data_IF_077329503988
#
_entry.id   IF_077329503988
#
_cell.length_a   1.000
_cell.length_b   1.000
_cell.length_c   1.000
_cell.angle_alpha   90.00
_cell.angle_beta   90.00
_cell.angle_gamma   90.00
#
_symmetry.space_group_name_H-M   'P 1'
#
loop_
_entity.id
_entity.type
_entity.pdbx_description
1 polymer ?
#
# COMPACT_ATOMS: atom_id res chain seq x y z
N UNK A 1 -14.15 1.06 -43.10
CA UNK A 1 -12.98 0.73 -42.67
C UNK A 1 -13.70 -0.47 -41.46
N UNK A 2 -13.03 -1.48 -41.40
CA UNK A 2 -13.34 -2.96 -40.05
C UNK A 2 -13.23 -2.70 -39.25
N UNK A 3 -11.84 -2.40 -38.37
CA UNK A 3 -11.40 -1.61 -37.55
C UNK A 3 -10.84 -1.05 -37.36
N UNK A 4 -11.17 0.10 -38.26
CA UNK A 4 -10.68 1.69 -37.39
C UNK A 4 -11.56 3.02 -38.50
N UNK A 5 -11.53 4.05 -37.63
CA UNK A 5 -12.14 4.99 -38.20
C UNK A 5 -11.66 5.78 -39.16
N UNK A 6 -12.08 7.04 -40.15
CA UNK A 6 -11.14 7.98 -40.84
C UNK A 6 -10.22 8.81 -40.55
N UNK A 7 -10.48 8.60 -39.26
CA UNK A 7 -10.05 9.70 -38.14
C UNK A 7 -8.81 8.84 -37.35
N UNK A 8 -8.75 7.55 -37.13
CA UNK A 8 -8.08 6.86 -36.14
C UNK A 8 -7.78 5.52 -37.20
N UNK A 9 -6.71 4.85 -37.50
CA UNK A 9 -6.58 3.54 -38.09
C UNK A 9 -6.21 2.55 -36.44
N UNK A 10 -6.91 1.29 -37.55
CA UNK A 10 -6.48 0.31 -36.42
C UNK A 10 -5.21 0.01 -35.18
N UNK A 11 -4.44 0.42 -35.67
CA UNK A 11 -2.99 0.44 -35.03
C UNK A 11 -3.27 1.51 -34.17
N UNK A 12 -3.31 2.15 -34.42
CA UNK A 12 -3.36 3.11 -33.16
C UNK A 12 -4.70 2.82 -31.72
N UNK A 13 -6.23 2.11 -32.26
CA UNK A 13 -6.47 1.43 -31.36
C UNK A 13 -5.96 0.26 -30.30
N UNK A 14 -5.29 -0.39 -31.35
CA UNK A 14 -4.91 -2.06 -30.97
C UNK A 14 -3.97 -1.04 -29.48
N UNK A 15 -2.94 0.02 -30.18
CA UNK A 15 -1.72 0.37 -29.18
C UNK A 15 -2.54 1.17 -27.98
N UNK A 16 -3.73 1.85 -28.20
CA UNK A 16 -4.01 2.44 -26.42
C UNK A 16 -4.70 1.06 -26.06
N UNK A 17 -5.45 0.47 -26.61
CA UNK A 17 -6.47 -1.19 -25.98
C UNK A 17 -5.04 -1.89 -24.88
N UNK A 18 -3.72 -2.01 -25.85
CA UNK A 18 -3.42 -2.92 -24.67
C UNK A 18 -2.57 -2.26 -23.77
N UNK A 19 -2.42 -0.59 -23.66
CA UNK A 19 -2.29 0.23 -22.99
C UNK A 19 -3.52 0.76 -21.59
N UNK A 20 -4.48 0.43 -21.64
CA UNK A 20 -5.30 0.54 -20.82
C UNK A 20 -6.43 1.26 -21.12
N UNK A 21 -5.42 2.06 -21.99
CA UNK A 21 -6.24 3.60 -22.76
C UNK A 21 -7.44 3.56 -23.49
N UNK A 22 -8.25 5.02 -23.47
CA UNK A 22 -9.08 5.18 -24.18
C UNK A 22 -8.56 5.88 -25.80
N UNK A 23 -9.60 5.75 -26.52
CA UNK A 23 -9.20 6.24 -27.78
C UNK A 23 -9.84 7.81 -27.74
N UNK A 24 -9.11 9.23 -27.75
CA UNK A 24 -9.50 10.22 -27.89
C UNK A 24 -9.43 10.84 -29.24
N UNK A 25 -10.22 11.64 -29.80
CA UNK A 25 -9.86 12.52 -31.17
C UNK A 25 -10.40 13.29 -31.02
N UNK A 26 -9.65 14.39 -31.25
CA UNK A 26 -9.69 16.28 -30.94
C UNK A 26 -9.61 16.92 -32.60
N UNK A 27 -9.94 18.05 -32.42
CA UNK A 27 -10.14 18.70 -33.58
C UNK A 27 -9.25 20.20 -33.37
N UNK A 28 -8.88 20.63 -34.13
CA UNK A 28 -8.01 22.22 -33.92
C UNK A 28 -8.88 23.28 -34.72
N UNK A 29 -9.19 24.01 -33.51
CA UNK A 29 -9.75 25.54 -33.42
C UNK A 29 -8.71 25.99 -33.79
N UNK A 30 -9.04 27.07 -34.84
CA UNK A 30 -8.27 28.53 -35.06
C UNK A 30 -9.32 29.16 -33.66
N UNK A 31 -8.65 29.90 -33.03
CA UNK A 31 -9.20 31.30 -31.67
C UNK A 31 -9.20 32.67 -33.20
N UNK A 32 -9.81 33.43 -32.53
CA UNK A 32 -9.94 34.83 -33.10
C UNK A 32 -8.78 35.49 -33.26
N UNK A 33 -7.78 35.12 -32.03
CA UNK A 33 -6.56 35.76 -32.11
C UNK A 33 -5.42 35.09 -33.06
N UNK A 34 -5.58 34.29 -33.44
CA UNK A 34 -4.95 33.32 -34.52
C UNK A 34 -4.11 31.90 -33.24
N UNK A 35 -4.62 31.64 -32.26
CA UNK A 35 -4.40 30.53 -31.56
C UNK A 35 -4.81 29.42 -32.54
N UNK A 36 -4.35 28.04 -31.50
CA UNK A 36 -5.18 26.75 -31.86
C UNK A 36 -5.16 26.42 -31.04
N UNK A 37 -6.81 25.83 -30.65
CA UNK A 37 -7.27 25.07 -29.70
C UNK A 37 -7.33 23.81 -29.94
N UNK A 38 -7.43 23.17 -28.92
CA UNK A 38 -7.63 21.09 -29.11
C UNK A 38 -9.23 21.13 -28.35
N UNK A 39 -10.06 20.91 -29.47
CA UNK A 39 -11.88 20.78 -28.54
C UNK A 39 -11.68 19.13 -29.15
N UNK A 40 -12.09 18.42 -27.92
CA UNK A 40 -12.86 17.29 -27.76
C UNK A 40 -13.50 16.88 -29.21
N UNK A 41 -13.31 16.22 -30.36
CA UNK A 41 -14.50 15.55 -30.86
C UNK A 41 -15.64 14.45 -30.67
N UNK A 42 -16.48 14.58 -30.20
CA UNK A 42 -17.33 13.21 -28.96
C UNK A 42 -17.53 12.81 -29.85
N UNK A 43 -18.19 13.21 -30.98
CA UNK A 43 -18.82 11.77 -32.56
C UNK A 43 -17.30 10.79 -32.78
N UNK A 44 -16.44 11.70 -33.38
CA UNK A 44 -15.32 10.46 -33.13
C UNK A 44 -14.49 9.92 -32.36
N UNK A 45 -14.81 10.69 -31.47
CA UNK A 45 -13.91 9.57 -30.30
C UNK A 45 -15.28 8.65 -30.00
N UNK A 46 -16.35 8.83 -30.12
CA UNK A 46 -17.48 7.64 -29.70
C UNK A 46 -17.16 6.72 -30.53
N UNK A 47 -17.06 7.05 -32.23
CA UNK A 47 -16.91 5.92 -32.92
C UNK A 47 -15.55 5.43 -33.05
N UNK A 48 -14.58 5.79 -32.60
CA UNK A 48 -13.05 5.34 -31.97
C UNK A 48 -13.18 4.14 -31.21
N UNK A 49 -13.92 4.37 -29.78
CA UNK A 49 -14.35 3.45 -28.68
C UNK A 49 -15.10 2.63 -29.55
N UNK A 50 -16.13 2.42 -29.97
CA UNK A 50 -16.80 1.39 -30.60
C UNK A 50 -16.06 0.50 -31.46
N UNK A 51 -14.56 0.96 -32.30
CA UNK A 51 -14.06 0.05 -33.12
C UNK A 51 -13.17 -0.42 -31.93
N UNK A 52 -12.74 -0.03 -30.83
CA UNK A 52 -11.60 -0.27 -29.99
C UNK A 52 -12.16 -1.39 -29.43
N UNK A 53 -13.59 -1.35 -29.05
CA UNK A 53 -14.31 -2.25 -28.29
C UNK A 53 -14.39 -3.73 -29.22
N UNK A 54 -14.39 -3.45 -30.07
CA UNK A 54 -14.69 -4.68 -31.38
C UNK A 54 -13.14 -5.20 -31.32
N UNK A 55 -12.47 -4.61 -31.45
CA UNK A 55 -10.82 -4.96 -31.26
C UNK A 55 -10.73 -5.92 -30.03
N UNK A 56 -11.54 -5.59 -29.19
CA UNK A 56 -11.54 -6.47 -28.29
C UNK A 56 -11.93 -7.48 -27.88
N UNK A 57 -13.59 -7.49 -28.77
CA UNK A 57 -14.31 -8.55 -28.62
C UNK A 57 -13.42 -9.40 -29.69
N UNK A 58 -12.86 -9.28 -30.71
CA UNK A 58 -12.36 -10.15 -31.49
C UNK A 58 -10.75 -10.74 -31.13
N UNK A 59 -10.49 -9.98 -30.34
CA UNK A 59 -9.14 -10.79 -29.97
C UNK A 59 -9.64 -11.72 -28.61
N UNK A 60 -10.60 -11.24 -27.84
CA UNK A 60 -11.02 -12.46 -27.01
C UNK A 60 -11.62 -13.62 -27.88
N UNK A 61 -12.49 -13.21 -28.24
CA UNK A 61 -12.82 -14.87 -29.63
C UNK A 61 -11.89 -15.37 -29.60
N UNK A 62 -10.84 -14.71 -31.15
CA UNK A 62 -9.52 -15.19 -31.41
C UNK A 62 -8.92 -16.28 -30.00
N UNK A 63 -8.43 -15.50 -28.95
CA UNK A 63 -7.67 -15.97 -27.80
C UNK A 63 -8.74 -17.60 -27.65
N UNK A 64 -9.92 -17.76 -27.54
CA UNK A 64 -11.02 -18.75 -27.24
C UNK A 64 -11.60 -19.95 -28.41
N UNK A 65 -11.22 -19.27 -29.48
CA UNK A 65 -11.32 -20.46 -30.68
C UNK A 65 -10.09 -21.41 -30.67
N UNK A 66 -8.94 -21.01 -30.12
CA UNK A 66 -7.96 -21.95 -30.99
C UNK A 66 -7.35 -23.02 -29.02
N UNK A 67 -8.03 -23.80 -28.81
CA UNK A 67 -7.16 -24.25 -27.25
C UNK A 67 -6.14 -24.43 -26.74
N UNK A 68 -5.28 -25.12 -27.85
CA UNK A 68 -3.85 -24.39 -27.67
C UNK A 68 -3.24 -23.15 -27.57
N UNK A 69 -3.85 -22.56 -28.21
CA UNK A 69 -3.41 -20.93 -28.22
C UNK A 69 -3.82 -20.67 -26.67
N UNK A 70 -5.24 -20.60 -26.13
CA UNK A 70 -5.70 -20.93 -24.96
C UNK A 70 -5.03 -20.89 -23.58
N UNK A 71 -4.53 -22.23 -23.63
CA UNK A 71 -3.49 -23.55 -22.70
C UNK A 71 -2.75 -22.41 -22.75
N UNK A 72 -1.36 -22.22 -23.42
CA UNK A 72 -0.52 -21.35 -23.90
C UNK A 72 -0.48 -20.14 -23.13
N UNK A 73 -1.48 -19.26 -23.88
CA UNK A 73 -1.70 -18.00 -23.25
C UNK A 73 -1.72 -18.00 -21.37
N UNK A 74 -2.53 -18.81 -21.64
CA UNK A 74 -3.22 -19.04 -19.69
C UNK A 74 -1.63 -19.14 -19.03
N UNK A 75 -0.88 -20.26 -19.56
CA UNK A 75 -0.04 -20.81 -18.87
C UNK A 75 1.31 -19.54 -18.96
N UNK A 76 1.75 -19.00 -19.91
CA UNK A 76 2.25 -17.84 -19.75
C UNK A 76 1.73 -16.65 -18.45
N UNK A 77 0.64 -16.44 -18.90
CA UNK A 77 -0.03 -15.26 -17.54
C UNK A 77 0.04 -16.13 -16.43
N UNK A 78 -0.18 -17.26 -15.88
CA UNK A 78 -0.05 -17.86 -14.60
C UNK A 78 1.08 -18.03 -14.01
N UNK A 79 1.74 -18.18 -14.95
CA UNK A 79 3.71 -18.01 -14.68
C UNK A 79 4.14 -16.70 -14.37
N UNK A 80 3.59 -15.34 -15.30
CA UNK A 80 3.95 -14.28 -14.80
C UNK A 80 3.48 -13.12 -14.07
N UNK A 81 1.98 -13.60 -13.76
CA UNK A 81 1.11 -12.90 -12.98
C UNK A 81 0.35 -13.32 -11.94
N UNK A 82 0.01 -14.50 -12.05
CA UNK A 82 -0.30 -15.12 -10.96
C UNK A 82 0.65 -16.52 -10.49
N UNK A 83 1.61 -16.02 -10.23
CA UNK A 83 2.80 -17.38 -9.53
C UNK A 83 3.57 -16.37 -8.43
N UNK A 84 2.56 -15.40 -8.03
CA UNK A 84 3.06 -14.73 -6.69
C UNK A 84 1.91 -14.91 -5.29
N UNK A 85 2.59 -16.18 -4.63
CA UNK A 85 1.34 -16.14 -3.27
C UNK A 85 1.67 -15.15 -2.46
N UNK A 86 1.00 -14.72 -1.74
CA UNK A 86 1.28 -13.67 -0.59
C UNK A 86 1.87 -14.48 0.96
N UNK A 87 2.38 -14.30 1.37
CA UNK A 87 2.90 -15.33 2.26
C UNK A 87 2.03 -14.69 3.48
N UNK A 88 1.46 -15.93 3.84
CA UNK A 88 0.51 -16.25 5.44
C UNK A 88 1.14 -15.97 6.55
N UNK A 89 0.93 -15.59 7.17
CA UNK A 89 1.89 -15.57 8.79
C UNK A 89 0.59 -16.05 9.89
N UNK A 90 0.93 -16.63 10.59
CA UNK A 90 0.31 -17.42 11.33
C UNK A 90 0.97 -17.14 12.85
N UNK A 91 0.41 -16.14 13.81
CA UNK A 91 0.41 -15.84 15.41
C UNK A 91 0.05 -16.50 16.19
N UNK A 92 -0.85 -17.26 16.02
CA UNK A 92 -1.48 -18.15 17.41
C UNK A 92 -0.20 -18.30 18.27
N UNK A 93 0.94 -19.01 18.17
CA UNK A 93 2.21 -19.27 18.89
C UNK A 93 2.55 -18.32 19.81
N UNK A 94 2.21 -17.31 19.55
CA UNK A 94 3.13 -15.68 19.99
C UNK A 94 2.72 -16.02 21.52
N UNK A 95 3.55 -15.18 22.20
CA UNK A 95 3.40 -15.31 23.70
C UNK A 95 3.64 -13.45 23.68
N UNK A 96 2.69 -12.68 24.40
CA UNK A 96 3.13 -11.46 24.82
C UNK A 96 3.13 -11.44 26.58
N UNK A 97 4.52 -11.46 27.06
CA UNK A 97 5.12 -11.36 28.10
C UNK A 97 4.81 -9.92 28.50
N UNK A 98 4.10 -9.68 29.86
CA UNK A 98 4.19 -8.62 30.30
C UNK A 98 2.78 -7.66 29.60
N UNK A 99 1.96 -8.27 28.68
CA UNK A 99 1.14 -7.45 28.14
C UNK A 99 -0.22 -7.89 29.28
N UNK A 100 -1.30 -6.83 29.26
CA UNK A 100 -2.47 -6.58 30.31
C UNK A 100 -3.08 -7.84 29.83
N UNK A 101 -3.28 -8.60 31.17
CA UNK A 101 -4.45 -9.97 30.82
C UNK A 101 -5.35 -10.27 29.93
N UNK A 102 -6.06 -8.58 30.81
CA UNK A 102 -7.60 -8.52 30.54
C UNK A 102 -7.98 -8.20 28.56
N UNK A 103 -6.80 -7.81 28.07
CA UNK A 103 -6.74 -7.63 26.64
C UNK A 103 -6.46 -8.43 26.33
N UNK A 104 -7.53 -8.91 25.07
CA UNK A 104 -6.84 -10.45 24.48
C UNK A 104 -6.22 -9.79 22.83
N UNK A 105 -6.00 -10.17 22.06
CA UNK A 105 -5.68 -10.00 20.95
C UNK A 105 -5.87 -10.53 19.64
N UNK A 106 -7.21 -10.09 18.56
CA UNK A 106 -7.81 -11.10 18.09
C UNK A 106 -6.63 -11.89 16.87
N UNK A 107 -6.93 -12.71 16.29
CA UNK A 107 -6.21 -13.41 15.37
C UNK A 107 -5.37 -12.78 14.50
N UNK A 108 -6.17 -12.07 13.91
CA UNK A 108 -5.91 -10.68 12.80
C UNK A 108 -4.23 -9.85 13.17
N UNK A 109 -4.85 -9.36 14.36
CA UNK A 109 -3.70 -8.51 15.38
C UNK A 109 -2.60 -9.66 15.47
N UNK A 110 -2.42 -10.58 15.94
CA UNK A 110 -1.76 -11.64 16.10
C UNK A 110 -0.80 -11.78 14.76
N UNK A 111 -1.70 -12.27 13.94
CA UNK A 111 -0.84 -12.37 12.28
C UNK A 111 -0.38 -11.21 11.71
N UNK A 112 -0.59 -9.84 11.92
CA UNK A 112 -0.28 -8.84 11.72
C UNK A 112 1.32 -8.43 12.36
N UNK A 113 1.09 -9.17 13.83
CA UNK A 113 2.41 -8.64 14.63
C UNK A 113 3.94 -9.93 14.24
N UNK A 114 2.77 -10.87 13.73
CA UNK A 114 3.82 -12.10 13.35
C UNK A 114 4.42 -11.62 12.08
N UNK A 115 3.47 -11.23 11.52
CA UNK A 115 3.94 -10.33 9.94
C UNK A 115 5.04 -9.64 9.94
N UNK A 116 4.91 -8.57 10.95
CA UNK A 116 6.02 -7.67 11.32
C UNK A 116 7.68 -8.77 11.91
N UNK A 117 7.40 -9.18 13.03
CA UNK A 117 8.42 -10.10 13.22
C UNK A 117 9.42 -10.66 12.40
N UNK A 118 8.41 -11.43 11.37
CA UNK A 118 9.27 -12.37 10.43
C UNK A 118 9.38 -11.63 9.02
N UNK A 119 8.68 -10.60 8.36
CA UNK A 119 8.53 -9.72 7.29
C UNK A 119 9.65 -8.88 7.51
N UNK A 120 9.93 -8.47 8.34
CA UNK A 120 10.53 -6.81 8.34
C UNK A 120 9.54 -5.80 7.98
N UNK A 121 10.24 -5.30 6.77
CA UNK A 121 8.99 -3.95 6.69
C UNK A 121 7.86 -3.97 6.08
N UNK A 122 6.99 -3.66 6.55
CA UNK A 122 5.39 -4.02 7.11
C UNK A 122 4.85 -3.39 7.18
N UNK A 123 3.25 -3.27 6.06
CA UNK A 123 2.29 -1.88 5.64
C UNK A 123 1.01 -2.68 6.25
N UNK A 124 0.60 -2.15 7.75
CA UNK A 124 -0.65 -2.20 8.34
C UNK A 124 -1.93 -1.53 7.70
N UNK A 125 -2.21 -1.88 6.43
CA UNK A 125 -3.58 -1.32 6.04
C UNK A 125 -4.95 -1.65 6.40
N UNK A 126 -4.87 -1.76 7.38
CA UNK A 126 -6.49 -2.49 7.98
C UNK A 126 -7.33 -1.06 8.06
N UNK A 127 -8.60 -1.71 8.38
CA UNK A 127 -9.95 -0.42 8.41
C UNK A 127 -9.29 0.35 9.72
N UNK A 128 -10.26 1.91 10.05
CA UNK A 128 -9.75 2.39 11.21
C UNK A 128 -10.57 1.56 12.32
N UNK A 129 -10.13 1.79 13.06
CA UNK A 129 -10.85 0.86 14.53
C UNK A 129 -10.14 -0.73 14.44
N UNK A 130 -9.77 -1.12 13.69
CA UNK A 130 -9.26 -2.82 13.88
C UNK A 130 -7.93 -3.06 14.87
N UNK A 131 -7.63 -2.15 15.90
CA UNK A 131 -6.56 -1.95 16.91
C UNK A 131 -4.89 -1.81 16.07
N UNK A 132 -4.71 -1.51 14.89
CA UNK A 132 -3.70 -0.92 14.41
C UNK A 132 -2.49 -0.78 15.82
N UNK A 133 -2.61 -0.07 16.43
CA UNK A 133 -1.82 0.91 17.52
C UNK A 133 -1.22 -0.53 18.67
N UNK A 134 -2.40 -1.72 18.93
CA UNK A 134 -2.11 -2.32 19.67
C UNK A 134 -1.09 -3.21 18.89
N UNK A 135 -1.03 -3.51 17.62
CA UNK A 135 -0.33 -4.59 16.54
C UNK A 135 1.03 -3.15 17.03
N UNK A 136 0.92 -1.90 16.65
CA UNK A 136 2.46 -1.54 16.77
C UNK A 136 2.74 -1.88 17.93
N UNK A 137 2.17 -1.90 18.77
CA UNK A 137 2.90 -1.50 20.24
C UNK A 137 3.46 -2.71 20.70
N UNK A 138 2.55 -4.15 20.75
CA UNK A 138 2.77 -5.72 20.43
C UNK A 138 4.14 -6.02 19.51
N UNK A 139 4.28 -5.16 18.58
CA UNK A 139 5.17 -5.74 17.42
C UNK A 139 6.41 -4.92 18.30
N UNK A 140 6.86 -3.89 18.62
CA UNK A 140 7.55 -3.37 18.93
C UNK A 140 8.43 -4.08 20.56
N UNK A 141 7.34 -4.20 21.62
CA UNK A 141 8.03 -5.02 22.43
C UNK A 141 8.10 -6.68 22.23
N UNK A 142 7.65 -7.25 21.86
CA UNK A 142 7.95 -8.27 20.61
C UNK A 142 9.22 -8.68 20.23
N UNK A 143 9.32 -7.75 19.14
CA UNK A 143 10.69 -7.22 18.77
C UNK A 143 12.00 -6.97 19.53
N UNK A 144 11.78 -6.12 20.73
CA UNK A 144 12.49 -6.02 22.07
C UNK A 144 13.03 -7.27 22.45
N UNK A 145 12.20 -8.15 22.72
CA UNK A 145 11.88 -9.25 23.26
C UNK A 145 12.79 -10.76 23.04
N UNK A 146 12.72 -10.77 21.45
CA UNK A 146 12.91 -11.56 20.66
C UNK A 146 15.08 -10.88 19.85
N UNK A 147 14.95 -9.73 20.64
CA UNK A 147 16.37 -9.10 19.91
C UNK A 147 16.53 -8.77 18.80
N UNK A 148 15.17 -8.56 18.23
CA UNK A 148 15.33 -8.32 16.57
C UNK A 148 15.37 -6.58 16.54
N UNK A 149 15.46 -5.68 18.01
CA UNK A 149 15.14 -4.43 17.86
C UNK A 149 16.14 -4.18 19.61
N UNK A 150 17.25 -2.60 19.67
CA UNK A 150 17.55 -2.76 20.55
C UNK A 150 16.34 -1.50 21.32
N UNK A 151 16.08 -0.44 20.10
CA UNK A 151 15.12 0.50 20.25
C UNK A 151 14.25 0.90 19.30
N UNK A 152 12.73 0.66 19.72
CA UNK A 152 11.52 1.00 19.04
C UNK A 152 11.01 2.44 18.87
N UNK A 153 11.33 3.08 17.67
CA UNK A 153 10.79 4.32 17.72
C UNK A 153 9.29 4.86 17.08
N UNK A 154 8.37 5.02 17.46
CA UNK A 154 6.75 5.92 17.09
C UNK A 154 6.86 7.39 16.44
N UNK A 155 6.91 6.87 15.25
CA UNK A 155 6.59 8.64 14.49
C UNK A 155 5.14 8.79 14.16
N UNK A 156 4.17 9.37 15.23
CA UNK A 156 2.97 9.76 14.87
C UNK A 156 2.62 11.63 14.99
N UNK A 157 1.71 12.13 14.11
CA UNK A 157 1.21 13.25 13.98
C UNK A 157 0.89 13.54 15.80
N UNK A 158 1.15 15.07 15.78
CA UNK A 158 1.75 15.57 17.02
C UNK A 158 0.49 15.46 17.94
N UNK A 159 -0.89 15.82 17.46
CA UNK A 159 -2.14 15.47 18.08
C UNK A 159 -2.48 13.86 18.42
N UNK A 160 -1.80 13.34 18.26
CA UNK A 160 -1.66 11.70 18.81
C UNK A 160 -0.52 10.92 19.69
N UNK A 161 -0.07 11.77 19.88
CA UNK A 161 1.22 11.24 20.56
C UNK A 161 0.46 10.69 21.88
N UNK A 162 0.59 11.74 22.48
CA UNK A 162 -0.57 11.09 24.26
C UNK A 162 -1.46 9.86 24.28
N UNK A 163 -2.05 9.95 23.02
CA UNK A 163 -2.85 9.32 22.86
C UNK A 163 -2.04 7.32 22.40
N UNK A 164 -1.60 7.67 21.86
CA UNK A 164 -0.51 6.77 21.45
C UNK A 164 0.64 6.20 23.18
N UNK A 165 1.07 6.63 23.45
CA UNK A 165 1.39 6.25 24.68
C UNK A 165 0.31 6.29 25.57
N UNK A 166 -0.93 6.52 26.08
CA UNK A 166 -1.67 6.03 26.93
C UNK A 166 -2.15 4.30 26.53
N UNK A 167 -2.50 4.13 25.33
CA UNK A 167 -2.37 3.25 24.60
C UNK A 167 -1.51 2.19 24.44
N UNK A 168 -0.71 2.49 24.73
CA UNK A 168 1.19 1.51 24.66
C UNK A 168 0.86 1.16 26.08
N UNK A 169 0.66 2.09 27.31
CA UNK A 169 0.89 1.85 28.69
C UNK A 169 -0.49 1.30 29.39
N UNK A 170 -1.78 1.21 28.14
CA UNK A 170 -2.93 -0.03 28.55
C UNK A 170 -2.37 -1.18 28.03
N UNK A 171 -1.64 -1.48 26.96
CA UNK A 171 -1.27 -2.67 26.44
C UNK A 171 -0.26 -2.84 27.24
N UNK A 172 0.99 -2.53 27.87
CA UNK A 172 1.83 -3.09 28.47
C UNK A 172 2.20 -2.06 29.71
N UNK A 173 1.43 -2.14 30.60
CA UNK A 173 1.38 -1.09 31.85
C UNK A 173 3.42 -0.90 32.56
N UNK A 174 3.27 -1.83 32.01
CA UNK A 174 5.01 -2.07 33.05
C UNK A 174 6.09 -1.61 32.24
N UNK A 175 5.74 -1.09 30.66
CA UNK A 175 6.77 -0.49 29.69
C UNK A 175 7.38 0.82 30.49
N UNK A 176 8.71 0.78 30.19
CA UNK A 176 9.04 2.13 30.16
C UNK A 176 9.48 2.79 28.84
N UNK A 177 8.81 3.56 28.76
CA UNK A 177 8.66 4.17 27.35
C UNK A 177 8.33 5.98 27.80
N UNK A 178 9.39 6.83 26.32
CA UNK A 178 9.50 8.04 26.61
C UNK A 178 8.49 8.61 25.19
N UNK A 179 7.61 9.19 25.92
CA UNK A 179 6.53 9.95 25.13
C UNK A 179 7.10 11.83 24.84
N UNK A 180 7.42 12.47 24.17
CA UNK A 180 7.99 13.23 23.14
C UNK A 180 6.37 14.15 23.15
N UNK A 181 6.12 15.06 24.28
CA UNK A 181 4.98 16.71 24.49
C UNK A 181 5.73 17.50 23.87
N UNK A 182 4.78 18.75 23.90
CA UNK A 182 5.23 19.75 23.55
C UNK A 182 5.94 20.88 24.54
N UNK A 183 5.98 20.51 25.51
CA UNK A 183 6.82 21.27 26.46
C UNK A 183 8.54 20.69 25.93
N UNK A 184 8.72 19.33 25.76
CA UNK A 184 9.86 18.90 24.73
C UNK A 184 10.51 19.74 23.81
N UNK A 185 9.28 19.86 22.65
CA UNK A 185 9.26 20.60 21.49
C UNK A 185 9.49 22.37 21.75
N UNK A 186 9.26 22.89 22.65
CA UNK A 186 9.58 23.97 22.99
C UNK A 186 10.86 24.59 23.04
N UNK A 187 11.70 24.23 23.52
CA UNK A 187 13.44 24.60 23.42
C UNK A 187 13.81 24.28 22.04
N UNK A 188 14.96 24.88 21.68
CA UNK A 188 15.88 24.62 20.51
C UNK A 188 16.60 23.27 20.22
N UNK A 189 15.56 22.24 20.57
CA UNK A 189 16.87 20.91 20.86
C UNK A 189 15.91 19.64 20.22
N UNK A 190 16.33 19.69 18.68
CA UNK A 190 16.35 17.80 18.01
C UNK A 190 17.48 17.57 18.54
N UNK A 191 18.36 18.11 18.88
CA UNK A 191 19.65 17.45 19.56
C UNK A 191 19.19 16.73 21.19
N UNK A 192 18.45 17.38 22.21
CA UNK A 192 17.98 17.13 23.24
C UNK A 192 17.10 15.58 23.12
N UNK A 193 16.05 15.64 22.18
CA UNK A 193 15.64 13.76 22.29
C UNK A 193 16.61 12.83 21.96
N UNK A 194 17.19 13.44 20.83
CA UNK A 194 18.72 12.51 20.18
C UNK A 194 19.59 12.33 21.60
N UNK A 195 19.85 13.00 22.05
CA UNK A 195 21.00 12.67 23.43
C UNK A 195 20.24 12.37 24.58
N UNK A 196 18.95 12.03 24.52
CA UNK A 196 18.30 11.58 25.81
C UNK A 196 18.06 9.69 25.03
N UNK A 197 17.64 9.78 23.72
CA UNK A 197 18.12 8.60 23.16
C UNK A 197 19.41 7.76 23.61
N UNK A 198 20.80 8.91 23.35
CA UNK A 198 22.03 8.30 23.45
C UNK A 198 22.13 8.08 24.92
N UNK A 199 21.49 8.41 25.88
CA UNK A 199 21.77 8.41 27.86
C UNK A 199 21.56 7.04 28.03
N UNK A 200 19.85 6.23 28.04
CA UNK A 200 19.96 4.83 28.23
C UNK A 200 20.45 3.66 27.60
N UNK A 201 21.27 3.93 26.64
CA UNK A 201 22.41 3.06 26.26
C UNK A 201 23.52 2.86 27.00
N UNK A 202 23.80 4.24 28.43
CA UNK A 202 24.96 3.63 29.05
C UNK A 202 24.35 3.46 30.09
N UNK A 203 23.49 3.27 30.70
CA UNK A 203 22.97 2.73 32.06
C UNK A 203 22.15 1.50 32.31
N UNK A 204 22.52 0.67 30.79
CA UNK A 204 22.05 -0.92 30.79
C UNK A 204 23.19 -1.42 29.69
N UNK A 205 24.43 -1.47 30.32
CA UNK A 205 25.84 -1.57 30.28
C UNK A 205 26.58 -1.96 31.56
N UNK A 206 26.24 -1.60 32.90
CA UNK A 206 27.08 -1.87 33.92
C UNK A 206 26.12 -2.30 34.43
#
# INVERSE_FOLDING_TARGET
MTYGTSRVNAYKLIENALNLKDTKVFDQVINDDGSKTSVLNKKETMLASQKQELIKEEFKNWIFEDPDRRYRLEKIYNEKFNSIRNREFDGSNLTFDGMNTEIRLREHQKNAIARTLYGGNTLLAHVVGAGKTFEMVASAMESKKLGLASKSLFVVPNHLTTQIGREFMQLYPSANIMVADKKIFNQKTGKDLLVGLQRENMMQSS
#
